data_IF_831772198347
#
_entry.id   IF_831772198347
#
_cell.length_a   1.000
_cell.length_b   1.000
_cell.length_c   1.000
_cell.angle_alpha   90.00
_cell.angle_beta   90.00
_cell.angle_gamma   90.00
#
_symmetry.space_group_name_H-M   'P 1'
#
loop_
_entity.id
_entity.type
_entity.pdbx_description
1 polymer ?
#
# COMPACT_ATOMS: atom_id res chain seq x y z
N UNK A 1 -8.06 -13.53 27.35
CA UNK A 1 -8.01 -13.39 28.28
C UNK A 1 -8.24 -12.67 28.33
N UNK A 2 -8.86 -12.06 29.84
CA UNK A 2 -10.01 -11.12 30.71
C UNK A 2 -8.93 -10.31 31.67
N UNK A 3 -9.14 -8.89 31.98
CA UNK A 3 -8.34 -8.60 33.16
C UNK A 3 -8.87 -9.19 34.70
N UNK A 4 -8.08 -9.29 35.56
CA UNK A 4 -8.38 -9.98 36.31
C UNK A 4 -9.34 -9.31 37.10
N UNK A 5 -10.49 -8.98 36.89
CA UNK A 5 -12.02 -8.15 36.93
C UNK A 5 -12.73 -9.33 36.08
N UNK A 6 -12.19 -9.91 35.13
CA UNK A 6 -13.28 -10.29 33.74
C UNK A 6 -13.94 -8.88 33.25
N UNK A 7 -13.70 -8.28 33.27
CA UNK A 7 -14.76 -6.62 32.48
C UNK A 7 -13.77 -6.56 31.52
N UNK A 8 -13.14 -6.40 31.14
CA UNK A 8 -12.32 -6.04 29.71
C UNK A 8 -11.43 -7.91 29.15
N UNK A 9 -11.90 -7.76 27.83
CA UNK A 9 -11.15 -8.62 27.47
C UNK A 9 -9.67 -7.74 26.62
N UNK A 10 -8.80 -8.32 27.19
CA UNK A 10 -7.00 -8.22 27.42
C UNK A 10 -6.97 -9.29 25.84
N UNK A 11 -6.66 -8.60 24.93
CA UNK A 11 -5.70 -9.25 24.01
C UNK A 11 -5.10 -8.71 23.59
N UNK A 12 -3.73 -9.80 23.51
CA UNK A 12 -2.39 -9.48 23.35
C UNK A 12 -2.46 -9.68 21.92
N UNK A 13 -1.84 -8.81 21.06
CA UNK A 13 -1.45 -8.57 19.58
C UNK A 13 -0.29 -8.57 19.65
N UNK A 14 -0.10 -9.51 18.39
CA UNK A 14 1.54 -9.89 17.43
C UNK A 14 2.39 -8.55 18.05
N UNK A 15 3.72 -8.60 17.89
CA UNK A 15 3.89 -7.28 17.90
C UNK A 15 4.59 -7.37 16.40
N UNK A 16 4.86 -5.64 15.76
CA UNK A 16 4.77 -5.97 14.83
C UNK A 16 6.14 -6.47 13.89
N UNK A 17 6.10 -7.04 12.54
CA UNK A 17 7.17 -7.95 12.19
C UNK A 17 7.40 -9.25 13.38
N UNK A 18 6.35 -9.32 13.89
CA UNK A 18 6.68 -10.85 14.54
C UNK A 18 6.39 -12.03 13.69
N UNK A 19 7.24 -13.01 13.45
CA UNK A 19 7.89 -13.96 12.94
C UNK A 19 8.00 -13.52 11.49
N UNK A 20 8.80 -12.61 10.86
CA UNK A 20 9.11 -12.11 9.68
C UNK A 20 10.61 -11.72 10.20
N UNK A 21 11.54 -12.90 9.28
CA UNK A 21 12.79 -12.42 9.66
C UNK A 21 13.47 -12.22 7.74
N UNK A 22 12.98 -10.59 8.07
CA UNK A 22 13.75 -9.58 6.89
C UNK A 22 14.49 -8.75 7.15
N UNK A 23 16.01 -9.25 6.78
CA UNK A 23 16.83 -8.08 6.80
C UNK A 23 17.29 -6.56 6.02
N UNK A 24 17.32 -5.54 6.41
CA UNK A 24 17.43 -4.47 5.53
C UNK A 24 18.86 -4.70 4.78
N UNK A 25 19.22 -3.85 3.69
CA UNK A 25 20.53 -4.05 2.82
C UNK A 25 21.24 -2.79 3.68
N UNK A 26 22.35 -3.47 3.43
CA UNK A 26 23.47 -2.32 3.99
C UNK A 26 23.85 -1.20 2.88
N UNK A 27 23.02 -0.32 2.85
CA UNK A 27 23.47 0.76 2.01
C UNK A 27 24.88 1.40 1.69
N UNK A 28 25.46 1.17 0.81
CA UNK A 28 26.95 1.70 0.15
C UNK A 28 26.78 3.20 -0.06
N UNK A 29 27.93 3.79 -0.15
CA UNK A 29 28.05 4.89 -0.65
C UNK A 29 27.44 5.05 -2.17
N UNK A 30 27.68 4.09 -2.97
CA UNK A 30 27.36 4.33 -4.39
C UNK A 30 25.82 4.10 -4.39
N UNK A 31 25.24 3.29 -3.52
CA UNK A 31 23.52 3.36 -3.63
C UNK A 31 23.19 4.92 -3.20
N UNK A 32 23.79 5.55 -2.26
CA UNK A 32 23.61 6.51 -1.34
C UNK A 32 23.55 7.67 -2.90
N UNK A 33 24.65 7.62 -3.38
CA UNK A 33 24.87 8.33 -4.85
C UNK A 33 23.67 8.01 -5.72
N UNK A 34 23.07 7.19 -6.03
CA UNK A 34 22.73 6.57 -6.89
C UNK A 34 21.56 7.28 -6.91
N UNK A 35 20.89 7.45 -5.29
CA UNK A 35 19.62 7.25 -4.89
C UNK A 35 19.12 9.16 -5.21
N UNK A 36 20.07 9.74 -4.70
CA UNK A 36 20.57 11.37 -4.71
C UNK A 36 20.20 11.61 -6.23
N UNK A 37 21.22 11.29 -6.93
CA UNK A 37 20.39 11.07 -8.71
C UNK A 37 19.28 11.06 -9.09
N UNK A 38 18.82 10.10 -8.55
CA UNK A 38 17.49 9.41 -9.06
C UNK A 38 16.02 10.25 -8.33
N UNK A 39 16.43 11.07 -7.09
CA UNK A 39 15.73 12.23 -6.34
C UNK A 39 15.84 13.82 -7.60
N UNK A 40 17.18 13.75 -7.74
CA UNK A 40 16.91 14.84 -8.85
C UNK A 40 16.46 14.62 -9.89
N UNK A 41 16.01 13.31 -10.48
CA UNK A 41 15.70 12.98 -11.72
C UNK A 41 14.39 13.09 -12.11
N UNK A 42 13.77 12.64 -10.88
CA UNK A 42 12.23 12.85 -10.14
C UNK A 42 11.75 14.29 -9.85
N UNK A 43 12.49 15.02 -9.17
CA UNK A 43 11.98 16.79 -9.07
C UNK A 43 10.99 17.04 -10.40
N UNK A 44 11.96 16.90 -11.66
CA UNK A 44 11.11 16.89 -12.74
C UNK A 44 10.10 15.78 -13.31
N UNK A 45 8.97 15.74 -13.34
CA UNK A 45 7.65 15.32 -13.50
C UNK A 45 7.65 14.56 -14.82
N UNK A 46 8.02 15.35 -15.84
CA UNK A 46 8.07 14.89 -17.05
C UNK A 46 9.29 14.08 -17.46
N UNK A 47 10.17 13.88 -16.39
CA UNK A 47 10.95 12.23 -16.38
C UNK A 47 10.37 11.17 -16.20
N UNK A 48 9.53 10.81 -15.38
CA UNK A 48 8.88 9.87 -14.99
C UNK A 48 8.06 9.16 -16.04
N UNK A 49 8.63 7.62 -16.01
CA UNK A 49 8.33 6.72 -16.71
C UNK A 49 7.13 5.95 -16.24
N UNK A 50 7.05 5.53 -14.72
CA UNK A 50 5.86 5.13 -14.28
C UNK A 50 5.76 6.21 -12.53
N UNK A 51 3.96 5.66 -12.21
CA UNK A 51 4.09 6.30 -10.81
C UNK A 51 2.99 5.35 -10.74
N UNK A 52 3.52 4.14 -9.34
CA UNK A 52 2.34 3.41 -8.64
C UNK A 52 2.58 4.22 -7.34
N UNK A 53 0.98 3.95 -6.81
CA UNK A 53 0.54 4.22 -5.63
C UNK A 53 0.08 3.08 -5.43
N UNK A 54 0.56 2.76 -3.77
CA UNK A 54 0.33 1.56 -3.44
C UNK A 54 -0.98 1.92 -1.93
N UNK A 55 -2.15 1.82 -1.86
CA UNK A 55 -2.55 1.75 -0.85
C UNK A 55 -2.59 0.46 -0.18
N UNK A 56 -2.07 0.64 1.36
CA UNK A 56 -1.66 -0.38 2.39
C UNK A 56 -2.87 -0.22 3.14
N UNK A 57 -4.11 -1.88 3.79
CA UNK A 57 -4.78 -1.38 4.31
C UNK A 57 -4.03 -1.70 5.93
N UNK A 58 -3.86 -0.70 6.95
CA UNK A 58 -3.77 -0.44 8.25
C UNK A 58 -4.82 -0.55 9.37
N UNK A 59 -6.27 -1.16 8.91
CA UNK A 59 -7.19 -1.58 9.40
C UNK A 59 -7.21 -2.43 10.68
N UNK A 60 -7.62 -2.31 12.04
CA UNK A 60 -7.87 -3.64 13.00
C UNK A 60 -7.84 -5.16 12.36
N UNK A 61 -8.25 -5.27 11.47
CA UNK A 61 -8.61 -6.60 10.82
C UNK A 61 -7.63 -6.97 10.13
N UNK A 62 -6.50 -6.62 9.49
CA UNK A 62 -4.51 -6.96 9.19
C UNK A 62 -4.56 -7.48 10.45
N UNK A 63 -4.45 -7.52 11.55
CA UNK A 63 -3.47 -7.81 12.77
C UNK A 63 -4.34 -9.51 12.60
N UNK A 64 -4.96 -10.00 11.81
CA UNK A 64 -5.19 -11.21 11.92
C UNK A 64 -4.06 -11.76 11.98
N UNK A 65 -3.65 -13.27 12.24
CA UNK A 65 -2.92 -14.18 11.76
C UNK A 65 -3.08 -15.61 11.19
N UNK A 66 -3.75 -15.21 10.06
CA UNK A 66 -4.23 -15.77 9.17
C UNK A 66 -3.81 -16.28 7.65
N UNK A 67 -2.44 -15.92 7.48
CA UNK A 67 -2.33 -15.64 5.93
C UNK A 67 -1.33 -16.57 7.00
N UNK A 68 -0.05 -17.43 5.46
CA UNK A 68 0.76 -18.38 5.68
C UNK A 68 1.36 -18.33 7.05
N UNK A 69 2.19 -19.29 7.69
CA UNK A 69 2.66 -19.66 8.86
C UNK A 69 2.51 -18.55 10.27
N UNK A 70 1.50 -17.98 9.91
CA UNK A 70 0.65 -17.67 11.10
C UNK A 70 1.10 -15.94 11.60
N UNK A 71 1.61 -15.61 10.19
CA UNK A 71 1.79 -14.06 10.53
C UNK A 71 0.85 -13.28 10.23
N UNK A 72 0.86 -12.06 10.83
CA UNK A 72 -0.08 -11.19 10.99
C UNK A 72 -0.18 -10.24 8.83
N UNK A 73 -1.75 -10.39 8.76
CA UNK A 73 -1.66 -9.71 7.17
C UNK A 73 -1.37 -8.60 6.90
N UNK A 74 -0.89 -7.52 7.97
CA UNK A 74 -0.63 -6.29 7.63
C UNK A 74 1.15 -6.96 7.20
N UNK A 75 1.87 -7.54 8.04
CA UNK A 75 2.98 -7.84 8.23
C UNK A 75 3.36 -8.58 6.91
N UNK A 76 2.58 -9.37 5.98
CA UNK A 76 2.92 -9.75 4.47
C UNK A 76 2.72 -9.18 3.64
N UNK A 77 1.71 -8.09 4.35
CA UNK A 77 1.69 -6.78 2.84
C UNK A 77 3.05 -6.18 2.55
N UNK A 78 3.85 -5.53 3.80
CA UNK A 78 4.75 -5.13 4.06
C UNK A 78 6.45 -6.02 3.50
N UNK A 79 5.84 -7.54 4.00
CA UNK A 79 7.52 -8.15 3.05
C UNK A 79 6.61 -8.40 1.82
N UNK A 80 5.52 -8.56 1.10
CA UNK A 80 5.41 -8.82 -0.12
C UNK A 80 5.87 -7.72 -1.26
N UNK A 81 5.81 -6.01 -0.72
CA UNK A 81 6.14 -4.96 -1.30
C UNK A 81 7.50 -4.89 -1.68
N UNK A 82 8.06 -5.13 0.11
CA UNK A 82 9.81 -5.25 -0.09
C UNK A 82 10.52 -6.18 -0.72
N UNK A 83 9.97 -7.49 -0.37
CA UNK A 83 10.51 -8.24 -1.27
C UNK A 83 10.06 -8.91 -2.61
N UNK A 84 9.34 -8.60 -2.87
CA UNK A 84 8.47 -9.42 -4.21
C UNK A 84 8.55 -8.30 -5.34
N UNK A 85 8.16 -6.77 -4.77
CA UNK A 85 7.45 -5.73 -5.48
C UNK A 85 8.82 -5.13 -5.43
N UNK A 86 10.04 -4.72 -4.79
CA UNK A 86 10.79 -3.54 -4.93
C UNK A 86 12.21 -4.38 -5.02
N UNK A 87 12.60 -5.72 -4.16
CA UNK A 87 13.44 -6.98 -4.14
C UNK A 87 13.94 -7.47 -5.53
N UNK A 88 12.79 -8.03 -5.92
CA UNK A 88 12.49 -8.93 -7.01
C UNK A 88 13.34 -8.17 -8.14
N UNK A 89 12.59 -7.13 -8.47
CA UNK A 89 12.64 -5.73 -9.25
C UNK A 89 14.37 -5.28 -9.60
N UNK A 90 14.91 -5.13 -8.48
CA UNK A 90 16.42 -4.42 -8.29
C UNK A 90 17.43 -5.59 -8.45
N UNK A 91 16.93 -7.18 -8.49
CA UNK A 91 17.88 -8.02 -8.50
C UNK A 91 17.57 -8.35 -9.89
N UNK A 92 16.10 -8.25 -10.81
CA UNK A 92 16.27 -8.99 -11.97
C UNK A 92 17.12 -7.65 -13.01
N UNK A 93 17.10 -6.79 -12.44
CA UNK A 93 17.80 -5.52 -13.18
C UNK A 93 16.72 -5.27 -13.90
N UNK A 94 15.64 -5.35 -13.72
CA UNK A 94 14.06 -5.06 -14.69
C UNK A 94 13.63 -3.77 -13.59
N UNK A 95 14.08 -3.00 -12.98
CA UNK A 95 14.11 -1.77 -12.29
C UNK A 95 15.13 -0.96 -13.28
N UNK A 96 13.69 0.08 -14.45
CA UNK A 96 14.40 1.12 -15.46
C UNK A 96 14.07 2.00 -14.68
N UNK A 97 15.96 2.26 -14.06
CA UNK A 97 16.40 3.23 -14.30
C UNK A 97 15.86 4.80 -13.67
N UNK A 98 15.72 5.17 -11.77
CA UNK A 98 16.16 6.48 -11.56
C UNK A 98 14.64 7.56 -11.81
N UNK A 99 13.88 6.96 -12.42
CA UNK A 99 12.28 7.43 -12.61
C UNK A 99 11.41 6.64 -12.62
N UNK A 100 11.11 5.65 -12.12
CA UNK A 100 9.77 4.92 -11.81
C UNK A 100 9.68 5.51 -10.21
N UNK A 101 8.37 6.21 -10.04
CA UNK A 101 8.27 6.79 -8.81
C UNK A 101 6.87 5.88 -8.23
N UNK A 102 7.77 5.58 -6.52
CA UNK A 102 6.29 5.05 -5.75
C UNK A 102 6.15 5.85 -4.43
N UNK A 103 4.80 5.76 -4.53
CA UNK A 103 4.25 6.66 -3.17
C UNK A 103 3.25 5.55 -2.73
N UNK A 104 2.94 5.61 -1.00
CA UNK A 104 2.41 4.77 -0.36
C UNK A 104 1.40 5.47 0.46
N UNK A 105 0.35 4.86 0.62
CA UNK A 105 -0.71 5.45 1.57
C UNK A 105 -1.01 4.04 2.65
N UNK A 106 -0.66 4.63 3.97
CA UNK A 106 -1.27 3.87 4.84
C UNK A 106 -3.07 4.19 4.70
N UNK A 107 -3.69 3.23 5.13
CA UNK A 107 -5.25 3.26 5.12
C UNK A 107 -6.03 3.00 6.15
N UNK A 108 -5.76 3.77 7.35
CA UNK A 108 -6.24 4.18 8.32
C UNK A 108 -6.87 5.72 9.32
N UNK A 109 -7.60 5.82 9.58
CA UNK A 109 -8.16 6.46 9.98
C UNK A 109 -8.60 7.37 8.91
N UNK A 110 -7.69 8.71 8.46
CA UNK A 110 -8.13 9.44 7.40
C UNK A 110 -7.03 9.50 6.50
N UNK A 111 -6.45 8.01 6.20
CA UNK A 111 -5.31 8.14 5.55
C UNK A 111 -4.18 9.20 5.71
N UNK A 112 -3.37 8.71 5.34
CA UNK A 112 -1.61 9.09 5.62
C UNK A 112 -0.75 8.35 4.34
N UNK A 113 0.16 9.32 3.82
CA UNK A 113 0.97 9.08 3.07
C UNK A 113 2.32 8.72 3.80
N UNK A 114 2.55 7.79 3.52
CA UNK A 114 3.70 6.96 4.45
C UNK A 114 5.03 7.64 3.59
N UNK A 115 4.84 7.41 1.97
CA UNK A 115 5.69 7.38 1.41
C UNK A 115 5.35 8.25 0.29
N UNK A 116 6.11 9.30 -0.01
CA UNK A 116 5.73 10.38 -0.88
C UNK A 116 6.95 10.15 -2.13
N UNK A 117 6.38 10.11 -3.53
CA UNK A 117 7.22 10.18 -4.83
C UNK A 117 8.68 9.99 -4.52
N UNK A 118 8.99 8.28 -4.06
CA UNK A 118 10.40 8.04 -3.63
C UNK A 118 10.47 7.10 -5.18
N UNK A 119 12.01 7.51 -5.40
CA UNK A 119 12.22 6.50 -6.33
C UNK A 119 12.32 4.82 -5.81
N UNK A 120 12.05 3.96 -7.08
CA UNK A 120 12.25 2.46 -6.64
C UNK A 120 13.71 1.79 -6.70
N UNK A 121 14.51 2.09 -5.33
CA UNK A 121 15.75 1.71 -5.16
C UNK A 121 16.03 0.77 -3.53
N UNK A 122 17.20 0.58 -3.12
CA UNK A 122 17.24 -0.53 -2.00
C UNK A 122 16.90 0.22 -0.78
N UNK A 123 17.08 1.91 -0.62
CA UNK A 123 16.34 2.70 0.23
C UNK A 123 15.01 2.50 0.36
N UNK A 124 14.35 2.86 -0.62
CA UNK A 124 13.21 2.14 -0.99
C UNK A 124 12.24 1.03 0.43
N UNK A 125 13.53 -0.10 -0.37
CA UNK A 125 13.10 -1.48 0.44
C UNK A 125 13.33 -1.39 2.00
N UNK A 126 14.23 -0.57 2.34
CA UNK A 126 14.77 -0.65 3.61
C UNK A 126 13.79 0.33 4.42
N UNK A 127 12.76 1.45 3.43
CA UNK A 127 12.09 2.40 4.39
C UNK A 127 10.88 1.50 4.51
N UNK A 128 10.58 -0.02 3.55
CA UNK A 128 9.39 -1.10 3.51
C UNK A 128 9.50 -1.69 4.56
N UNK A 129 10.70 -2.50 4.76
CA UNK A 129 11.36 -3.30 6.11
C UNK A 129 11.05 -2.41 7.31
N UNK A 130 11.64 -0.82 7.41
CA UNK A 130 11.09 0.17 8.55
C UNK A 130 9.58 0.00 8.85
N UNK A 131 8.81 0.21 7.82
CA UNK A 131 7.42 0.34 7.95
C UNK A 131 7.03 -1.33 8.54
N UNK A 132 7.32 -2.15 8.21
CA UNK A 132 6.92 -3.64 8.46
C UNK A 132 7.26 -3.65 9.97
N UNK A 133 8.25 -2.89 10.90
CA UNK A 133 8.81 -2.63 12.22
C UNK A 133 8.25 -1.90 13.20
N UNK A 134 7.82 -1.08 12.83
CA UNK A 134 6.76 0.14 13.52
C UNK A 134 5.04 0.04 12.90
N UNK A 135 4.69 -0.73 11.88
CA UNK A 135 3.39 -0.76 11.83
C UNK A 135 2.64 -1.75 13.13
N UNK A 136 1.50 -0.58 13.56
CA UNK A 136 0.68 -1.28 14.06
C UNK A 136 -0.78 -1.02 13.42
N UNK A 137 -1.84 -1.86 12.65
CA UNK A 137 -2.73 -1.70 12.20
C UNK A 137 -3.47 -1.36 13.17
N UNK A 138 -5.07 -0.49 12.90
CA UNK A 138 -5.51 -0.51 13.99
C UNK A 138 -6.98 0.61 13.52
N UNK A 139 -8.01 0.19 14.35
CA UNK A 139 -9.39 1.38 13.78
C UNK A 139 -9.79 0.70 12.30
N UNK A 140 -10.90 1.25 12.03
CA UNK A 140 -11.37 1.36 10.31
C UNK A 140 -10.37 1.83 8.97
N UNK A 141 -10.48 0.95 8.43
CA UNK A 141 -10.18 0.76 7.15
C UNK A 141 -11.00 1.70 6.18
N UNK A 142 -10.52 2.81 5.81
CA UNK A 142 -11.43 4.28 5.04
C UNK A 142 -10.69 4.41 3.99
N UNK A 143 -11.24 3.92 3.50
CA UNK A 143 -11.07 3.99 1.61
C UNK A 143 -11.47 5.54 1.06
N UNK A 144 -12.45 5.87 1.20
CA UNK A 144 -12.34 7.42 0.78
C UNK A 144 -11.58 8.20 0.75
N UNK A 145 -10.84 8.62 1.95
CA UNK A 145 -10.02 9.39 2.31
C UNK A 145 -8.65 8.90 1.83
N UNK A 146 -8.89 7.40 1.39
CA UNK A 146 -7.32 7.10 1.06
C UNK A 146 -6.97 7.14 -0.67
N UNK A 147 -8.37 7.22 -1.08
CA UNK A 147 -8.80 7.28 -2.68
C UNK A 147 -8.36 9.01 -3.11
N UNK A 148 -8.81 10.11 -1.90
CA UNK A 148 -8.64 10.88 -2.37
C UNK A 148 -7.19 11.53 -2.57
N UNK A 149 -6.63 11.09 -1.76
CA UNK A 149 -4.67 11.01 -1.29
C UNK A 149 -4.17 10.56 -2.84
N UNK A 150 -4.89 9.04 -2.99
CA UNK A 150 -4.08 8.73 -4.37
C UNK A 150 -4.40 9.03 -5.12
N UNK A 151 -5.50 10.02 -5.54
CA UNK A 151 -5.95 10.65 -6.55
C UNK A 151 -4.86 12.01 -6.42
N UNK A 152 -4.70 12.50 -5.72
CA UNK A 152 -4.10 13.84 -5.33
C UNK A 152 -2.51 13.37 -5.67
N UNK A 153 -1.67 12.32 -5.59
CA UNK A 153 -0.73 11.92 -5.36
C UNK A 153 -0.91 11.57 -7.62
N UNK A 154 -1.55 10.19 -8.06
CA UNK A 154 -1.71 10.36 -9.72
C UNK A 154 -1.56 12.08 -10.27
N UNK A 155 -2.33 13.01 -9.51
CA UNK A 155 -2.44 13.90 -10.59
C UNK A 155 -1.12 15.34 -10.57
N UNK A 156 -0.68 14.51 -9.88
CA UNK A 156 0.73 15.70 -9.35
C UNK A 156 2.01 15.28 -10.61
N UNK A 157 1.28 14.32 -11.45
CA UNK A 157 2.46 13.82 -12.53
C UNK A 157 1.00 13.93 -13.96
N UNK A 158 0.90 15.16 -14.70
CA UNK A 158 -0.39 15.41 -15.61
C UNK A 158 0.66 15.10 -17.16
N UNK A 159 2.04 14.79 -16.93
CA UNK A 159 2.67 14.52 -18.34
C UNK A 159 1.96 13.43 -18.59
N UNK A 160 1.43 13.12 -20.03
CA UNK A 160 0.95 11.75 -20.62
C UNK A 160 1.46 10.79 -21.02
N UNK A 161 3.09 10.87 -20.69
CA UNK A 161 4.08 9.71 -20.69
C UNK A 161 4.17 8.58 -19.94
N UNK A 162 3.86 9.32 -18.62
CA UNK A 162 4.00 8.62 -17.54
C UNK A 162 2.85 7.10 -17.25
N UNK A 163 3.47 6.00 -17.21
CA UNK A 163 2.01 5.05 -16.82
C UNK A 163 2.17 5.16 -15.43
N UNK A 164 0.55 5.09 -14.82
CA UNK A 164 0.00 5.27 -13.66
C UNK A 164 -0.51 3.66 -13.03
N UNK A 165 -0.01 3.62 -11.90
CA UNK A 165 -0.60 2.44 -11.08
C UNK A 165 -0.89 2.48 -10.12
N UNK A 166 -2.25 2.05 -9.72
CA UNK A 166 -3.08 2.31 -8.41
C UNK A 166 -3.45 1.25 -8.12
N UNK A 167 -2.65 0.43 -6.87
CA UNK A 167 -3.01 -1.15 -5.91
C UNK A 167 -3.31 -1.20 -4.70
N UNK A 168 -3.78 -1.64 -4.28
CA UNK A 168 -5.03 -2.41 -3.17
C UNK A 168 -4.09 -3.56 -2.35
N UNK A 169 -4.14 -3.18 -1.46
CA UNK A 169 -3.51 -4.25 -0.81
C UNK A 169 -3.98 -4.47 0.81
N UNK A 170 -5.37 -5.47 0.87
CA UNK A 170 -6.35 -5.01 2.05
C UNK A 170 -6.70 -6.58 2.46
N UNK A 171 -7.63 -6.47 3.09
CA UNK A 171 -8.81 -7.62 3.62
C UNK A 171 -10.19 -7.87 2.71
N UNK A 172 -10.26 -5.90 2.32
CA UNK A 172 -10.93 -6.39 1.28
C UNK A 172 -12.58 -5.85 2.28
N UNK A 173 -12.44 -5.48 4.07
CA UNK A 173 -13.56 -5.38 4.54
C UNK A 173 -13.59 -3.70 5.13
N UNK A 174 -14.35 -2.69 4.50
CA UNK A 174 -13.68 -1.24 4.20
C UNK A 174 -14.87 -1.05 5.46
N UNK A 175 -14.49 -0.09 6.05
CA UNK A 175 -14.71 0.33 7.84
C UNK A 175 -14.92 1.95 7.56
N UNK A 176 -15.14 2.45 6.29
CA UNK A 176 -15.74 3.75 6.36
C UNK A 176 -17.21 4.13 6.59
N UNK A 177 -17.92 4.96 7.22
CA UNK A 177 -19.07 5.35 7.57
C UNK A 177 -19.70 5.99 7.00
N UNK A 178 -20.84 6.20 6.03
CA UNK A 178 -21.22 7.19 4.90
C UNK A 178 -22.33 7.90 5.82
N UNK A 179 -22.26 9.26 5.63
CA UNK A 179 -23.45 10.30 6.31
C UNK A 179 -24.62 9.39 6.85
N UNK A 180 -24.73 9.30 7.85
CA UNK A 180 -26.33 8.27 7.77
C UNK A 180 -25.79 7.44 8.92
N UNK A 181 -24.66 6.80 8.86
CA UNK A 181 -24.65 5.70 9.64
C UNK A 181 -24.10 4.28 9.54
N UNK A 182 -24.77 4.63 8.07
CA UNK A 182 -24.40 3.03 7.13
C UNK A 182 -22.96 2.64 6.85
N UNK A 183 -22.86 1.56 6.94
CA UNK A 183 -20.78 1.18 6.45
C UNK A 183 -20.89 1.33 5.03
N UNK A 184 -19.84 2.04 4.35
CA UNK A 184 -19.70 2.04 2.70
C UNK A 184 -19.85 0.47 2.44
N UNK A 185 -21.06 0.57 1.23
CA UNK A 185 -21.22 -0.74 0.51
C UNK A 185 -20.07 -0.79 -0.29
N UNK A 186 -19.76 -1.79 -0.95
CA UNK A 186 -18.72 -2.42 -2.04
C UNK A 186 -18.66 -1.63 -3.10
N UNK A 187 -20.09 -1.63 -3.60
CA UNK A 187 -20.69 -0.80 -4.40
C UNK A 187 -19.93 1.04 -4.70
N UNK A 188 -20.02 1.47 -3.89
CA UNK A 188 -19.46 2.86 -3.46
C UNK A 188 -17.80 2.83 -3.52
N UNK A 189 -17.45 2.24 -2.61
CA UNK A 189 -15.95 2.27 -3.06
C UNK A 189 -15.44 1.83 -4.71
N UNK A 190 -16.19 0.62 -5.34
CA UNK A 190 -16.21 0.28 -7.02
C UNK A 190 -16.39 1.63 -7.76
N UNK A 191 -17.52 2.78 -7.31
CA UNK A 191 -17.63 3.67 -7.97
C UNK A 191 -16.41 5.00 -7.57
N UNK A 192 -16.24 5.12 -6.60
CA UNK A 192 -14.93 5.68 -6.84
C UNK A 192 -13.72 5.43 -7.11
N UNK A 193 -13.40 4.43 -7.19
CA UNK A 193 -12.31 3.44 -8.05
C UNK A 193 -12.76 3.64 -9.77
N UNK A 194 -13.97 3.88 -9.80
CA UNK A 194 -14.74 3.90 -11.16
C UNK A 194 -14.57 5.38 -11.56
N UNK A 195 -14.57 6.05 -10.60
CA UNK A 195 -14.63 7.48 -11.25
C UNK A 195 -13.17 8.21 -11.21
N UNK A 196 -12.43 7.67 -10.51
CA UNK A 196 -10.62 7.80 -10.97
C UNK A 196 -10.22 7.26 -11.84
N UNK A 197 -10.36 5.96 -12.06
CA UNK A 197 -10.14 5.72 -13.03
C UNK A 197 -10.88 6.36 -14.79
N UNK A 198 -11.86 7.13 -14.55
CA UNK A 198 -12.51 7.27 -16.01
C UNK A 198 -11.32 8.84 -15.71
N UNK A 199 -10.74 9.57 -14.87
CA UNK A 199 -9.89 10.52 -15.03
C UNK A 199 -8.85 10.71 -15.70
N UNK A 200 -8.19 9.29 -15.47
CA UNK A 200 -6.99 9.07 -16.07
C UNK A 200 -7.12 8.24 -17.20
N UNK A 201 -7.83 7.95 -17.74
CA UNK A 201 -8.36 6.95 -18.50
C UNK A 201 -7.52 5.29 -19.02
N UNK A 202 -7.16 5.41 -19.85
CA UNK A 202 -6.37 4.31 -20.53
C UNK A 202 -4.37 4.10 -19.50
N UNK A 203 -4.22 5.75 -19.26
CA UNK A 203 -3.27 5.92 -18.62
C UNK A 203 -3.03 5.34 -17.20
N UNK A 204 -4.18 4.91 -16.48
CA UNK A 204 -4.45 4.10 -15.09
C UNK A 204 -4.63 2.37 -15.35
N UNK A 205 -4.19 2.12 -14.82
CA UNK A 205 -3.97 0.49 -14.45
C UNK A 205 -4.77 0.32 -12.76
N UNK A 206 -5.61 0.02 -12.27
CA UNK A 206 -6.39 -0.44 -10.76
C UNK A 206 -6.06 -1.75 -10.67
N UNK A 207 -5.74 -1.88 -10.24
CA UNK A 207 -5.12 -3.24 -9.27
C UNK A 207 -5.67 -4.01 -7.88
N UNK A 208 -5.84 -5.00 -7.25
CA UNK A 208 -6.30 -5.34 -5.96
C UNK A 208 -5.63 -6.41 -5.66
N UNK A 209 -4.98 -7.13 -4.19
CA UNK A 209 -4.50 -7.91 -4.00
C UNK A 209 -5.39 -8.24 -2.62
N UNK A 210 -5.76 -9.13 -2.14
CA UNK A 210 -6.33 -9.91 -1.40
C UNK A 210 -5.56 -10.17 -0.38
N UNK A 211 -5.89 -10.64 1.09
CA UNK A 211 -4.79 -10.58 1.89
C UNK A 211 -5.84 -11.45 3.16
N UNK A 212 -5.84 -12.60 3.24
CA UNK A 212 -6.46 -13.87 3.94
C UNK A 212 -7.08 -15.09 3.69
N UNK A 213 -7.42 -16.19 4.73
CA UNK A 213 -7.35 -17.24 4.52
C UNK A 213 -8.24 -17.66 2.91
N UNK A 214 -7.91 -18.88 2.68
CA UNK A 214 -8.63 -19.42 1.11
C UNK A 214 -10.17 -19.34 1.97
N UNK A 215 -11.05 -18.71 0.38
CA UNK A 215 -12.40 -19.04 0.64
C UNK A 215 -13.11 -17.64 1.87
N UNK A 216 -12.13 -17.10 1.49
CA UNK A 216 -12.86 -15.57 2.11
C UNK A 216 -13.28 -14.61 1.25
N UNK A 217 -14.82 -13.94 1.37
CA UNK A 217 -15.32 -13.09 0.52
C UNK A 217 -14.22 -11.38 0.09
N UNK A 218 -14.21 -11.27 -0.89
CA UNK A 218 -13.15 -10.47 -1.32
C UNK A 218 -13.73 -9.28 -2.04
N UNK A 219 -15.37 -9.27 -2.03
CA UNK A 219 -16.12 -8.60 -2.99
C UNK A 219 -15.84 -7.29 -3.32
N UNK A 220 -15.50 -6.73 -2.28
CA UNK A 220 -14.57 -5.49 -2.39
C UNK A 220 -13.55 -5.19 -3.15
N UNK A 221 -12.96 -5.61 -3.26
CA UNK A 221 -11.25 -5.88 -4.03
C UNK A 221 -11.80 -6.69 -5.40
N UNK A 222 -13.02 -6.57 -5.50
CA UNK A 222 -13.13 -7.15 -7.13
C UNK A 222 -13.79 -6.05 -7.55
N UNK A 223 -12.64 -4.87 -7.50
CA UNK A 223 -12.53 -3.99 -7.98
C UNK A 223 -12.38 -4.15 -9.85
N UNK A 224 -13.23 -4.31 -10.46
CA UNK A 224 -13.17 -4.54 -11.55
C UNK A 224 -12.17 -4.24 -12.26
N UNK A 225 -11.34 -4.66 -12.87
CA UNK A 225 -10.10 -4.59 -13.95
C UNK A 225 -11.08 -3.51 -15.28
N UNK A 226 -11.18 -2.30 -14.89
CA UNK A 226 -11.58 -1.45 -15.46
C UNK A 226 -10.53 -1.01 -16.37
N UNK A 227 -10.43 -1.92 -17.66
CA UNK A 227 -9.34 -1.23 -18.27
C UNK A 227 -10.41 -0.10 -18.87
N UNK A 228 -9.89 1.29 -19.07
CA UNK A 228 -10.69 2.35 -19.67
C UNK A 228 -10.24 2.61 -20.89
#
# INVERSE_FOLDING_TARGET
VTDEEGRKEITSWPAPGCGIDVEKVLITPEMRANHKEALGSIAKKANWTSHTVVVVDQSGSMRKTDVADGVMRADAVWAALALDFVGQQLRVGEAKAATDVFSLIGMRGHGEVLLHQRPVDWILYNDLIDLLRVSTPSGPGNYVPALDKAENLLMSNQCGSCALLLMFLSDGRPGDNVAGGSALTHWQAACCVKALASRFRRRLTVGAIAFGPPGEEFGTLQLGFVQG
#
